data_IF_950893976014
#
_entry.id   IF_950893976014
#
_cell.length_a   1.000
_cell.length_b   1.000
_cell.length_c   1.000
_cell.angle_alpha   90.00
_cell.angle_beta   90.00
_cell.angle_gamma   90.00
#
_symmetry.space_group_name_H-M   'P 1'
#
loop_
_entity.id
_entity.type
_entity.pdbx_description
1 polymer ?
#
# COMPACT_ATOMS: atom_id res chain seq x y z
N UNK A 1 -19.87 33.62 -36.11
CA UNK A 1 -18.34 34.11 -35.99
C UNK A 1 -18.02 33.67 -34.27
N UNK A 2 -18.35 32.16 -33.82
CA UNK A 2 -17.73 32.43 -32.41
C UNK A 2 -16.42 32.56 -32.59
N UNK A 3 -16.01 32.69 -30.93
CA UNK A 3 -15.47 32.98 -30.49
C UNK A 3 -14.54 31.78 -29.91
N UNK A 4 -13.48 31.64 -30.64
CA UNK A 4 -12.25 30.22 -30.64
C UNK A 4 -11.99 29.98 -28.96
N UNK A 5 -12.50 28.75 -28.09
CA UNK A 5 -12.31 29.20 -26.70
C UNK A 5 -10.89 28.49 -26.49
N UNK A 6 -9.97 30.09 -25.64
CA UNK A 6 -8.69 29.56 -25.55
C UNK A 6 -8.24 28.39 -24.69
N UNK A 7 -7.53 27.41 -24.85
CA UNK A 7 -6.93 26.50 -24.11
C UNK A 7 -6.36 27.33 -22.92
N UNK A 8 -6.66 26.69 -21.49
CA UNK A 8 -5.73 27.26 -20.47
C UNK A 8 -4.39 27.31 -20.03
N UNK A 9 -3.74 27.70 -20.06
CA UNK A 9 -2.40 28.12 -20.04
C UNK A 9 -1.97 26.78 -19.19
N UNK A 10 -0.97 26.07 -19.79
CA UNK A 10 -0.42 24.76 -19.17
C UNK A 10 0.10 25.25 -17.09
N UNK A 11 0.02 25.66 -16.95
CA UNK A 11 0.39 25.97 -15.40
C UNK A 11 -0.42 25.87 -14.14
N UNK A 12 -1.65 25.36 -14.34
CA UNK A 12 -2.11 25.07 -13.18
C UNK A 12 -1.18 23.22 -12.71
N UNK A 13 -0.92 23.92 -11.52
CA UNK A 13 -0.87 22.39 -11.12
C UNK A 13 -2.06 21.37 -11.23
N UNK A 14 -1.45 20.21 -12.22
CA UNK A 14 -2.51 19.56 -12.37
C UNK A 14 -2.68 18.51 -10.88
N UNK A 15 -3.67 17.91 -10.52
CA UNK A 15 -3.64 16.74 -9.72
C UNK A 15 -3.44 15.43 -10.20
N UNK A 16 -2.53 14.69 -9.21
CA UNK A 16 -1.97 13.44 -9.74
C UNK A 16 -2.22 12.48 -8.86
N UNK A 17 -1.94 11.35 -9.70
CA UNK A 17 -2.31 9.81 -9.25
C UNK A 17 -0.90 9.49 -9.02
N UNK A 18 -0.88 8.83 -7.67
CA UNK A 18 0.44 8.62 -7.08
C UNK A 18 0.48 7.42 -6.56
N UNK A 19 1.24 6.55 -7.04
CA UNK A 19 1.74 4.90 -6.24
C UNK A 19 2.41 4.93 -5.57
N UNK A 20 2.62 5.11 -4.22
CA UNK A 20 4.15 4.04 -3.38
C UNK A 20 3.95 2.91 -2.84
N UNK A 21 4.95 2.49 -3.63
CA UNK A 21 5.14 0.97 -3.31
C UNK A 21 6.11 0.65 -2.63
N UNK A 22 6.36 -0.66 -1.79
CA UNK A 22 7.59 -1.67 -1.54
C UNK A 22 7.06 -3.05 -1.07
N UNK A 23 8.06 -3.20 -0.85
CA UNK A 23 8.27 -4.48 0.01
C UNK A 23 7.22 -4.43 1.79
N UNK A 24 6.55 -5.32 2.03
CA UNK A 24 6.28 -5.22 3.61
C UNK A 24 7.33 -4.87 3.97
N UNK A 25 6.83 -4.07 5.50
CA UNK A 25 7.26 -3.58 6.69
C UNK A 25 8.29 -2.42 6.10
N UNK A 26 7.89 -1.77 5.17
CA UNK A 26 8.68 -0.25 4.72
C UNK A 26 8.13 0.97 4.87
N UNK A 27 7.40 0.73 5.70
CA UNK A 27 6.69 2.06 7.04
C UNK A 27 5.88 2.68 5.75
N UNK A 28 5.40 2.57 4.84
CA UNK A 28 4.32 2.48 4.13
C UNK A 28 2.85 3.57 4.58
N UNK A 29 2.24 2.80 5.65
CA UNK A 29 1.37 3.41 6.97
C UNK A 29 1.65 4.48 7.41
N UNK A 30 3.06 4.45 7.68
CA UNK A 30 3.90 5.92 8.35
C UNK A 30 3.77 7.01 7.51
N UNK A 31 4.05 6.04 6.17
CA UNK A 31 4.26 7.85 5.20
C UNK A 31 2.68 8.20 4.82
N UNK A 32 1.83 7.10 5.14
CA UNK A 32 0.95 7.86 5.20
C UNK A 32 0.38 8.80 5.76
N UNK A 33 0.50 8.47 7.44
CA UNK A 33 0.20 9.04 7.79
C UNK A 33 0.62 10.22 8.31
N UNK A 34 2.14 10.48 7.80
CA UNK A 34 2.76 11.38 7.92
C UNK A 34 2.13 12.58 6.96
N UNK A 35 2.10 12.23 5.74
CA UNK A 35 1.42 13.18 4.31
C UNK A 35 0.10 13.74 5.43
N UNK A 36 -1.12 12.65 5.71
CA UNK A 36 -2.17 13.23 6.33
C UNK A 36 -2.01 14.51 7.72
N UNK A 37 -1.12 13.52 8.09
CA UNK A 37 -0.60 14.92 9.54
C UNK A 37 -0.28 16.26 8.79
N UNK A 38 0.91 16.34 7.44
CA UNK A 38 1.47 17.55 6.64
C UNK A 38 -0.01 18.57 6.14
N UNK A 39 -1.03 17.98 6.11
CA UNK A 39 -2.01 18.48 5.11
C UNK A 39 -2.82 18.66 6.21
N UNK A 40 -3.21 18.79 7.31
CA UNK A 40 -3.61 19.11 8.45
C UNK A 40 -3.43 19.92 9.13
N UNK A 41 -2.22 20.21 9.43
CA UNK A 41 -1.24 21.67 9.93
C UNK A 41 -1.66 22.19 9.32
N UNK A 42 -2.00 22.13 7.90
CA UNK A 42 -2.02 23.34 7.23
C UNK A 42 -3.54 23.71 6.81
N UNK A 43 -4.23 23.47 7.32
CA UNK A 43 -5.66 23.83 7.54
C UNK A 43 -6.88 22.58 6.61
N UNK A 44 -5.72 22.18 5.67
CA UNK A 44 -6.20 21.04 4.44
C UNK A 44 -6.89 19.98 5.01
N UNK A 45 -8.04 19.60 4.21
CA UNK A 45 -8.75 18.46 4.55
C UNK A 45 -8.35 17.29 3.39
N UNK A 46 -8.21 16.00 3.90
CA UNK A 46 -7.80 14.56 3.75
C UNK A 46 -8.75 14.07 4.22
N UNK A 47 -9.03 12.63 2.95
CA UNK A 47 -9.92 11.40 2.67
C UNK A 47 -8.87 10.41 3.32
N UNK A 48 -8.78 9.28 4.35
CA UNK A 48 -8.43 8.50 4.16
C UNK A 48 -9.21 7.04 3.79
N UNK A 49 -8.67 6.14 2.79
CA UNK A 49 -9.92 5.15 2.28
C UNK A 49 -8.82 3.88 2.82
N UNK A 50 -9.23 3.08 3.40
CA UNK A 50 -8.95 2.06 3.76
C UNK A 50 -9.62 0.08 3.11
N UNK A 51 -8.86 -0.39 2.96
CA UNK A 51 -9.93 -1.84 2.77
C UNK A 51 -10.51 -2.22 3.84
N UNK A 52 -11.66 -2.93 4.17
CA UNK A 52 -12.28 -3.47 4.46
C UNK A 52 -11.73 -5.01 4.65
N UNK A 53 -10.62 -5.28 5.40
CA UNK A 53 -10.30 -6.70 5.18
C UNK A 53 -9.63 -7.42 6.99
N UNK A 54 -10.03 -6.56 7.79
CA UNK A 54 -9.85 -7.06 9.37
C UNK A 54 -10.46 -5.66 9.90
N UNK A 55 -11.38 -6.38 11.06
CA UNK A 55 -12.05 -5.60 12.24
C UNK A 55 -10.97 -5.96 13.15
N UNK A 56 -9.77 -6.28 13.56
CA UNK A 56 -9.26 -5.95 14.36
C UNK A 56 -8.76 -4.26 14.72
N UNK A 57 -8.61 -3.87 14.05
CA UNK A 57 -8.20 -2.37 14.39
C UNK A 57 -9.54 -1.59 14.35
N UNK A 58 -10.64 -2.42 14.43
CA UNK A 58 -11.97 -1.48 14.66
C UNK A 58 -12.29 -0.80 13.15
N UNK A 59 -13.42 -1.17 12.80
CA UNK A 59 -14.05 -0.49 11.28
C UNK A 59 -13.25 0.80 10.65
N UNK A 60 -12.13 1.19 9.62
CA UNK A 60 -11.78 2.98 9.34
C UNK A 60 -10.75 2.78 10.07
N UNK A 61 -10.13 2.34 10.95
CA UNK A 61 -9.06 2.65 11.79
C UNK A 61 -7.34 2.68 10.64
N UNK A 62 -6.85 2.95 10.69
CA UNK A 62 -5.30 3.06 9.82
C UNK A 62 -4.15 3.31 10.71
N UNK A 63 -3.87 2.34 11.07
CA UNK A 63 -2.87 2.35 12.44
C UNK A 63 -1.15 2.00 12.03
N UNK A 64 -0.59 2.76 11.96
CA UNK A 64 1.36 2.20 11.68
C UNK A 64 1.64 1.57 12.67
N UNK A 65 2.30 0.39 13.00
CA UNK A 65 3.46 -0.23 13.93
C UNK A 65 3.96 0.93 14.73
N UNK A 66 4.28 1.92 14.41
CA UNK A 66 5.54 3.17 15.42
C UNK A 66 4.47 3.67 16.16
N UNK A 67 2.33 3.45 16.29
CA UNK A 67 1.60 3.98 16.92
C UNK A 67 1.07 5.09 16.82
N UNK A 68 1.05 5.52 15.35
CA UNK A 68 0.43 6.79 14.58
C UNK A 68 -1.09 5.93 14.68
N UNK A 69 -2.08 6.70 14.46
CA UNK A 69 -3.52 6.22 13.98
C UNK A 69 -3.82 7.77 12.99
N UNK A 70 -5.21 7.29 12.47
CA UNK A 70 -6.08 7.75 12.18
C UNK A 70 -7.31 7.53 11.73
N UNK A 71 -8.54 7.72 11.68
CA UNK A 71 -9.74 7.68 11.17
C UNK A 71 -9.55 7.99 9.68
N UNK A 72 -10.36 6.51 9.11
CA UNK A 72 -10.32 6.93 7.64
C UNK A 72 -11.75 5.89 7.26
N UNK A 73 -12.20 5.73 6.04
CA UNK A 73 -13.31 5.49 5.57
C UNK A 73 -12.59 3.80 4.97
N UNK A 74 -13.49 2.76 5.33
CA UNK A 74 -13.46 1.50 5.37
C UNK A 74 -13.93 1.16 3.75
N UNK A 75 -13.63 0.63 2.75
CA UNK A 75 -14.25 0.45 1.41
C UNK A 75 -14.37 -1.13 1.30
N UNK A 76 -15.24 -1.24 0.50
CA UNK A 76 -15.01 -3.02 0.22
C UNK A 76 -15.01 -3.15 -1.61
N UNK A 77 -14.58 -4.49 -2.01
CA UNK A 77 -14.18 -4.74 -3.49
C UNK A 77 -15.53 -3.89 -4.33
N UNK A 78 -16.17 -3.98 -3.77
CA UNK A 78 -17.76 -3.54 -5.12
C UNK A 78 -17.97 -2.07 -4.83
N UNK A 79 -17.50 -1.23 -4.15
CA UNK A 79 -17.93 0.12 -3.34
C UNK A 79 -17.20 0.93 -4.83
N UNK A 80 -18.11 2.07 -4.87
CA UNK A 80 -17.37 3.36 -5.90
C UNK A 80 -16.60 3.98 -5.26
N UNK A 81 -15.36 3.83 -5.12
CA UNK A 81 -14.56 4.80 -4.54
C UNK A 81 -14.88 6.17 -5.08
N UNK A 82 -15.50 6.78 -6.60
CA UNK A 82 -15.83 8.07 -7.36
C UNK A 82 -16.42 8.69 -6.34
N UNK A 83 -17.72 7.79 -6.16
CA UNK A 83 -18.77 8.51 -5.67
C UNK A 83 -18.75 8.71 -4.11
N UNK A 84 -17.94 7.49 -3.62
CA UNK A 84 -17.57 7.62 -2.06
C UNK A 84 -16.99 9.26 -1.59
N UNK A 85 -16.23 9.40 -2.80
CA UNK A 85 -15.14 10.42 -2.38
C UNK A 85 -15.92 11.57 -2.70
N UNK A 86 -16.93 12.04 -3.80
CA UNK A 86 -17.89 13.11 -3.89
C UNK A 86 -18.81 13.14 -3.16
N UNK A 87 -19.41 11.79 -2.43
CA UNK A 87 -20.53 12.15 -1.64
C UNK A 87 -19.68 12.81 -0.32
N UNK A 88 -18.43 12.37 0.14
CA UNK A 88 -17.56 13.20 0.89
C UNK A 88 -17.21 14.43 0.66
N UNK A 89 -17.24 15.09 -0.14
CA UNK A 89 -17.06 16.71 -0.82
C UNK A 89 -17.99 17.18 -0.58
N UNK A 90 -19.75 16.51 -1.27
CA UNK A 90 -20.82 17.08 -0.65
C UNK A 90 -20.99 17.27 0.46
N UNK A 91 -20.68 16.51 1.49
CA UNK A 91 -21.44 16.47 3.07
C UNK A 91 -20.44 17.30 3.77
N UNK A 92 -19.06 17.44 3.16
CA UNK A 92 -18.13 17.57 4.33
C UNK A 92 -17.25 19.27 3.59
N UNK A 93 -17.49 19.33 2.56
CA UNK A 93 -17.10 20.35 2.11
C UNK A 93 -15.20 19.97 0.95
N UNK A 94 -14.80 21.08 0.85
CA UNK A 94 -13.38 21.33 -0.01
C UNK A 94 -12.40 20.37 0.37
N UNK A 95 -12.08 18.79 -0.40
CA UNK A 95 -11.29 17.98 -0.21
C UNK A 95 -10.10 17.90 -0.85
N UNK A 96 -8.64 18.13 -0.20
CA UNK A 96 -7.48 18.85 -0.91
C UNK A 96 -6.31 17.21 -1.01
N UNK A 97 -6.83 16.25 -0.67
CA UNK A 97 -5.86 14.94 -0.67
C UNK A 97 -7.04 13.56 -0.43
N UNK A 98 -6.87 12.75 -1.44
CA UNK A 98 -7.42 11.20 -0.66
C UNK A 98 -6.23 10.55 -0.75
N UNK A 99 -5.94 9.83 0.76
CA UNK A 99 -5.02 8.78 0.91
C UNK A 99 -5.52 7.60 0.64
N UNK A 100 -4.95 6.86 0.26
CA UNK A 100 -4.96 5.13 -0.02
C UNK A 100 -4.48 4.18 0.84
N UNK A 101 -4.85 3.46 2.03
CA UNK A 101 -3.99 2.48 2.52
C UNK A 101 -3.83 1.02 2.37
N UNK A 102 -3.31 0.24 1.87
CA UNK A 102 -3.20 -0.76 1.36
C UNK A 102 -3.87 -0.96 -0.18
N UNK A 103 -3.25 -0.10 -0.73
CA UNK A 103 -4.12 0.15 -2.12
C UNK A 103 -3.44 -1.30 -3.07
N UNK A 104 -2.65 -2.63 -2.63
CA UNK A 104 -2.84 -3.59 -3.34
C UNK A 104 -4.09 -4.31 -3.93
N UNK A 105 -4.84 -3.86 -2.62
CA UNK A 105 -6.44 -4.78 -2.25
C UNK A 105 -7.09 -3.76 -3.24
N UNK A 106 -7.15 -2.71 -3.86
CA UNK A 106 -7.84 -2.47 -4.69
C UNK A 106 -8.52 -2.80 -6.49
N UNK A 107 -9.77 -3.45 -6.44
CA UNK A 107 -10.41 -3.50 -7.55
C UNK A 107 -9.30 -3.07 -8.81
N UNK A 108 -9.24 -3.47 -10.36
CA UNK A 108 -9.04 -2.76 -11.52
C UNK A 108 -10.10 -1.76 -11.83
N UNK A 109 -11.10 -1.71 -11.35
CA UNK A 109 -12.17 -0.70 -11.53
C UNK A 109 -11.96 -0.08 -10.63
N UNK A 110 -11.90 0.08 -9.10
CA UNK A 110 -11.42 1.37 -8.60
C UNK A 110 -10.15 1.79 -8.33
N UNK A 111 -9.32 1.17 -8.88
CA UNK A 111 -7.98 2.14 -9.14
C UNK A 111 -8.43 2.58 -10.38
N UNK A 112 -9.19 2.66 -11.36
CA UNK A 112 -10.34 3.46 -12.63
C UNK A 112 -10.32 4.83 -11.98
N UNK A 113 -11.54 4.58 -10.87
CA UNK A 113 -12.19 5.06 -10.30
C UNK A 113 -11.65 6.52 -9.66
N UNK A 114 -10.45 5.99 -8.52
CA UNK A 114 -9.42 6.98 -8.37
C UNK A 114 -8.75 7.57 -9.36
N UNK A 115 -8.14 6.88 -10.64
CA UNK A 115 -8.45 7.99 -11.47
C UNK A 115 -8.88 9.22 -12.20
N UNK A 116 -10.61 8.82 -11.93
CA UNK A 116 -11.56 9.52 -12.55
C UNK A 116 -11.63 10.54 -11.05
N UNK A 117 -11.20 10.39 -9.88
CA UNK A 117 -10.81 11.63 -9.07
C UNK A 117 -10.07 12.42 -9.53
N UNK A 118 -8.99 12.05 -9.46
CA UNK A 118 -7.62 12.85 -10.63
C UNK A 118 -8.06 13.65 -11.47
N UNK A 119 -8.67 13.29 -12.58
CA UNK A 119 -9.01 13.96 -13.97
C UNK A 119 -10.03 14.86 -13.70
N UNK A 120 -11.21 14.40 -12.93
CA UNK A 120 -12.51 14.93 -12.63
C UNK A 120 -12.46 15.86 -12.00
N UNK A 121 -12.39 15.33 -10.65
CA UNK A 121 -12.33 16.52 -9.51
C UNK A 121 -11.44 16.92 -9.02
N UNK A 122 -10.22 17.02 -9.68
CA UNK A 122 -9.07 17.80 -9.36
C UNK A 122 -8.28 17.20 -8.12
N UNK A 123 -8.72 15.91 -7.45
CA UNK A 123 -8.08 16.37 -6.14
C UNK A 123 -6.98 15.11 -6.44
N UNK A 124 -5.84 15.94 -6.04
CA UNK A 124 -4.44 14.49 -5.83
C UNK A 124 -5.25 13.19 -4.97
N UNK A 125 -4.42 12.18 -5.52
CA UNK A 125 -4.85 10.96 -4.97
C UNK A 125 -3.69 10.16 -4.65
N UNK A 126 -3.00 9.59 -3.64
CA UNK A 126 -1.75 8.99 -3.09
C UNK A 126 -2.05 7.59 -2.19
N UNK A 127 -2.17 6.26 -3.24
CA UNK A 127 -1.84 4.81 -2.77
C UNK A 127 -0.81 4.87 -2.41
N UNK A 128 -0.72 4.03 -1.28
CA UNK A 128 -0.21 3.09 -0.72
C UNK A 128 -0.22 1.72 -0.79
N UNK A 129 1.18 0.92 -1.48
CA UNK A 129 0.66 -0.81 -1.10
C UNK A 129 1.49 -1.28 -1.86
N UNK A 130 1.34 -2.71 -1.37
CA UNK A 130 3.07 -3.63 -1.96
C UNK A 130 2.85 -3.87 -2.96
N UNK A 131 3.73 -4.00 -3.75
CA UNK A 131 4.22 -4.30 -5.32
C UNK A 131 3.74 -5.67 -5.84
N UNK A 132 4.42 -6.89 -4.94
CA UNK A 132 4.41 -7.67 -5.22
C UNK A 132 3.90 -9.10 -4.24
N UNK A 133 3.59 -10.06 -4.41
CA UNK A 133 2.86 -10.72 -3.17
C UNK A 133 4.01 -11.52 -2.95
N UNK A 134 4.11 -12.96 -1.91
CA UNK A 134 4.79 -13.71 -1.21
C UNK A 134 5.75 -14.40 -2.68
N UNK A 135 5.12 -14.65 -3.43
CA UNK A 135 5.32 -15.84 -4.83
C UNK A 135 5.58 -14.72 -5.84
N UNK A 136 5.90 -13.66 -5.53
CA UNK A 136 6.45 -12.48 -6.69
C UNK A 136 5.94 -11.70 -7.43
N UNK A 137 4.52 -11.90 -7.83
CA UNK A 137 3.63 -11.75 -8.68
C UNK A 137 2.54 -10.58 -8.07
N UNK A 138 2.26 -9.63 -9.28
CA UNK A 138 1.36 -8.34 -8.75
C UNK A 138 -0.01 -8.40 -8.02
N UNK A 139 -0.10 -8.07 -7.23
CA UNK A 139 -1.81 -7.75 -6.75
C UNK A 139 -2.55 -7.15 -7.88
N UNK A 140 -4.03 -7.24 -7.90
CA UNK A 140 -4.56 -6.61 -8.95
C UNK A 140 -4.59 -5.13 -9.41
N UNK A 141 -4.51 -4.52 -7.96
CA UNK A 141 -4.76 -3.33 -7.63
C UNK A 141 -3.06 -2.63 -7.76
N UNK A 142 -2.37 -3.47 -7.43
CA UNK A 142 -0.80 -2.79 -8.36
C UNK A 142 -0.49 -2.95 -9.39
N UNK A 143 -0.79 -3.74 -9.75
CA UNK A 143 -0.70 -4.14 -11.59
C UNK A 143 -1.84 -2.72 -12.43
N UNK A 144 -2.73 -2.48 -11.87
CA UNK A 144 -3.39 -1.31 -12.31
C UNK A 144 -2.57 0.03 -11.59
N UNK A 145 -2.38 0.49 -10.82
CA UNK A 145 -1.50 1.43 -10.57
C UNK A 145 -0.29 1.49 -10.78
N UNK A 146 0.43 0.39 -11.16
CA UNK A 146 1.46 0.49 -11.96
C UNK A 146 1.35 1.11 -13.20
N UNK A 147 0.28 0.83 -13.96
CA UNK A 147 -0.30 1.36 -15.12
C UNK A 147 -0.82 2.58 -15.54
N UNK A 148 -1.55 3.08 -14.54
CA UNK A 148 -1.95 4.42 -14.48
C UNK A 148 -1.63 5.95 -13.77
N UNK A 149 -0.75 5.10 -12.73
CA UNK A 149 -0.60 6.26 -11.93
C UNK A 149 0.64 7.17 -12.74
N UNK A 150 0.21 8.81 -12.69
CA UNK A 150 1.40 9.32 -13.11
C UNK A 150 2.71 9.32 -12.79
N UNK A 151 2.61 9.18 -11.11
CA UNK A 151 3.94 9.12 -10.41
C UNK A 151 4.35 7.48 -9.77
N UNK A 152 5.59 7.16 -9.73
CA UNK A 152 5.58 5.71 -9.42
C UNK A 152 6.68 5.99 -8.27
N UNK A 153 6.12 6.04 -6.76
CA UNK A 153 7.20 6.10 -5.77
C UNK A 153 7.97 4.65 -4.84
N UNK A 154 8.79 4.58 -5.05
CA UNK A 154 9.12 3.42 -4.14
C UNK A 154 9.52 4.01 -2.88
N UNK A 155 9.18 3.29 -1.71
CA UNK A 155 9.19 3.20 -0.11
C UNK A 155 10.79 2.50 0.16
N UNK A 156 11.45 2.75 0.33
CA UNK A 156 12.69 1.73 0.72
C UNK A 156 12.53 0.98 1.93
N UNK A 157 13.70 0.09 1.91
CA UNK A 157 13.63 -0.37 3.07
C UNK A 157 15.07 -1.49 3.08
N UNK A 158 15.46 -2.45 3.85
CA UNK A 158 16.73 -2.65 3.94
C UNK A 158 16.16 -4.24 4.06
N UNK A 159 16.71 -5.54 4.13
CA UNK A 159 16.85 -6.70 4.14
C UNK A 159 17.62 -7.24 5.21
N UNK A 160 17.64 -8.63 5.75
CA UNK A 160 18.50 -8.75 6.84
C UNK A 160 19.99 -9.13 5.84
N UNK A 161 20.09 -9.14 5.00
CA UNK A 161 21.68 -9.16 4.50
C UNK A 161 22.22 -7.63 4.15
N UNK A 162 21.29 -6.36 4.64
CA UNK A 162 21.96 -5.09 4.66
C UNK A 162 21.57 -4.60 3.11
N UNK A 163 21.15 -5.51 2.40
CA UNK A 163 20.65 -4.98 0.79
C UNK A 163 18.98 -4.26 0.78
N UNK A 164 18.75 -4.14 -0.59
CA UNK A 164 17.71 -3.28 -0.84
C UNK A 164 16.60 -4.16 -0.51
N UNK A 165 15.63 -4.45 0.21
CA UNK A 165 14.23 -5.19 0.35
C UNK A 165 13.80 -4.40 -0.81
N UNK A 166 13.30 -5.52 -1.82
CA UNK A 166 12.16 -5.11 -2.78
C UNK A 166 11.34 -6.72 -2.95
N UNK A 167 11.36 -7.23 -2.28
CA UNK A 167 10.70 -8.67 -2.53
C UNK A 167 9.92 -9.27 -1.08
N UNK A 168 8.48 -9.71 -0.93
CA UNK A 168 8.46 -10.40 0.51
C UNK A 168 8.11 -12.10 0.29
N UNK A 169 8.51 -12.53 1.51
CA UNK A 169 8.56 -14.12 1.40
C UNK A 169 7.59 -14.66 2.44
N UNK A 170 6.49 -15.21 2.54
CA UNK A 170 5.90 -15.66 3.17
C UNK A 170 6.72 -17.09 4.23
N UNK A 171 6.52 -17.40 5.45
CA UNK A 171 7.41 -18.52 6.22
C UNK A 171 5.86 -18.65 7.03
N UNK A 172 6.13 -20.06 6.94
CA UNK A 172 5.13 -21.18 7.62
C UNK A 172 5.61 -20.80 9.60
N UNK A 173 5.18 -21.63 10.36
CA UNK A 173 5.66 -21.83 12.01
C UNK A 173 6.52 -22.21 12.18
N UNK A 174 7.33 -23.01 11.27
CA UNK A 174 8.81 -23.66 11.53
C UNK A 174 9.64 -22.21 10.43
N UNK A 175 9.16 -21.49 10.18
CA UNK A 175 10.08 -20.70 9.42
C UNK A 175 10.53 -21.29 7.83
N UNK A 176 9.58 -21.65 6.88
CA UNK A 176 9.96 -22.13 5.98
C UNK A 176 9.26 -21.70 4.94
N UNK A 177 10.03 -20.98 3.76
CA UNK A 177 9.19 -20.67 2.71
C UNK A 177 7.70 -20.97 2.37
N UNK A 178 6.94 -20.43 2.63
CA UNK A 178 5.47 -20.79 1.87
C UNK A 178 5.29 -20.25 0.14
N UNK A 179 5.39 -21.85 -1.02
CA UNK A 179 5.34 -21.36 -2.00
C UNK A 179 4.30 -21.25 -2.81
N UNK A 180 3.19 -21.76 -2.09
CA UNK A 180 1.94 -22.22 -2.53
C UNK A 180 0.50 -21.25 -1.53
N UNK A 181 -0.69 -21.22 -1.73
CA UNK A 181 -1.75 -20.86 -0.82
C UNK A 181 -2.34 -19.40 -1.15
N UNK A 182 -3.17 -19.05 -0.96
CA UNK A 182 -3.85 -17.56 -0.95
C UNK A 182 -2.94 -16.59 -0.71
N UNK A 183 -3.63 -15.44 -1.93
CA UNK A 183 -2.79 -14.67 -1.89
C UNK A 183 -2.60 -13.34 -0.50
N UNK A 184 -3.35 -13.89 0.14
CA UNK A 184 -4.31 -12.64 1.46
C UNK A 184 -4.40 -13.75 2.40
N UNK A 185 -3.70 -14.13 3.69
CA UNK A 185 -3.98 -14.61 5.05
C UNK A 185 -3.68 -13.61 5.67
N UNK A 186 -5.46 -13.76 6.58
CA UNK A 186 -5.91 -12.87 7.58
C UNK A 186 -4.72 -12.83 8.87
N UNK A 187 -3.81 -11.88 8.94
CA UNK A 187 -3.41 -12.13 10.45
C UNK A 187 -2.22 -12.98 10.91
N UNK A 188 -1.66 -12.60 9.94
CA UNK A 188 0.01 -13.55 10.19
C UNK A 188 1.06 -12.20 9.47
N UNK A 189 0.67 -11.10 9.83
CA UNK A 189 1.65 -10.25 9.58
C UNK A 189 3.65 -10.39 10.39
N UNK A 190 3.54 -11.69 11.34
CA UNK A 190 4.86 -11.94 12.03
C UNK A 190 5.31 -12.72 11.15
N UNK A 191 4.97 -13.54 9.79
CA UNK A 191 5.13 -14.85 9.16
C UNK A 191 5.53 -13.98 7.83
N UNK A 192 5.67 -12.66 7.44
CA UNK A 192 6.29 -12.00 6.23
C UNK A 192 7.86 -11.44 6.27
N UNK A 193 8.49 -12.03 5.46
CA UNK A 193 10.03 -11.48 5.67
C UNK A 193 10.25 -10.38 4.70
N UNK A 194 10.81 -9.25 4.66
CA UNK A 194 11.04 -8.36 3.44
C UNK A 194 12.47 -8.88 3.20
N UNK A 195 12.77 -9.18 1.50
CA UNK A 195 14.08 -9.63 1.53
C UNK A 195 14.56 -8.94 0.13
N UNK A 196 15.69 -9.12 -0.50
CA UNK A 196 15.78 -8.72 -1.54
C UNK A 196 16.14 -9.91 -2.40
N UNK A 197 16.00 -9.13 -3.65
CA UNK A 197 15.60 -10.16 -5.02
C UNK A 197 16.40 -11.56 -5.29
N UNK A 198 17.47 -11.37 -4.79
CA UNK A 198 18.91 -12.36 -5.10
C UNK A 198 18.52 -13.60 -3.52
N UNK A 199 18.00 -12.70 -2.46
CA UNK A 199 17.39 -13.76 -0.70
C UNK A 199 16.19 -14.87 -1.78
N UNK A 200 15.51 -13.83 -2.32
CA UNK A 200 13.67 -13.90 -2.74
C UNK A 200 14.31 -15.19 -3.26
N UNK A 201 15.18 -15.41 -4.67
CA UNK A 201 15.52 -16.45 -5.60
C UNK A 201 16.05 -17.30 -4.68
N UNK A 202 16.91 -17.60 -3.69
CA UNK A 202 17.62 -18.42 -2.68
C UNK A 202 16.63 -19.21 -2.40
N UNK A 203 15.72 -18.03 -1.73
CA UNK A 203 15.07 -18.69 -0.70
C UNK A 203 14.31 -19.82 -1.51
N UNK A 204 13.12 -19.72 -2.92
CA UNK A 204 12.28 -20.08 -3.05
C UNK A 204 12.96 -20.84 -4.19
N UNK A 205 14.25 -21.21 -4.63
CA UNK A 205 14.52 -22.01 -5.54
C UNK A 205 15.32 -22.92 -4.32
N UNK A 206 15.67 -23.26 -3.02
CA UNK A 206 16.31 -23.80 -2.16
C UNK A 206 15.12 -25.09 -1.84
N UNK A 207 13.75 -24.94 -1.60
CA UNK A 207 12.98 -26.07 -1.68
C UNK A 207 13.03 -26.88 -2.65
N UNK A 208 13.15 -26.71 -4.22
CA UNK A 208 12.95 -27.74 -5.23
C UNK A 208 14.34 -28.24 -5.17
N UNK A 209 15.23 -28.24 -4.47
CA UNK A 209 16.18 -29.02 -4.78
C UNK A 209 16.78 -30.38 -3.18
N UNK A 210 16.22 -29.43 -2.04
CA UNK A 210 16.48 -30.42 -0.58
C UNK A 210 15.44 -29.90 0.12
N UNK A 211 14.51 -30.48 0.35
CA UNK A 211 13.27 -30.49 1.55
C UNK A 211 13.95 -30.40 3.02
N UNK A 212 15.09 -29.66 2.71
CA UNK A 212 15.48 -28.66 4.56
C UNK A 212 15.96 -27.70 4.12
N UNK A 213 14.78 -26.51 3.85
CA UNK A 213 15.73 -25.10 3.79
C UNK A 213 15.28 -24.60 4.96
N UNK A 214 15.37 -24.64 6.33
CA UNK A 214 14.99 -24.02 7.24
C UNK A 214 15.47 -22.36 7.57
N UNK A 215 15.29 -21.54 7.42
CA UNK A 215 15.40 -20.23 7.51
C UNK A 215 15.94 -19.93 9.38
N UNK A 216 16.12 -20.84 10.08
CA UNK A 216 16.85 -20.52 10.88
C UNK A 216 18.38 -20.45 10.95
N UNK A 217 18.73 -20.42 9.42
CA UNK A 217 20.42 -20.47 8.93
C UNK A 217 20.24 -19.26 8.58
N UNK A 218 19.41 -18.65 7.98
CA UNK A 218 19.08 -17.25 7.66
C UNK A 218 19.32 -15.69 8.93
N UNK A 219 18.62 -16.43 9.72
CA UNK A 219 18.43 -15.39 10.40
C UNK A 219 19.25 -15.74 12.46
N UNK A 220 20.58 -15.42 12.41
CA UNK A 220 21.06 -15.11 14.36
C UNK A 220 20.44 -14.18 15.17
N UNK A 221 19.11 -13.74 14.28
CA UNK A 221 18.94 -12.15 14.96
C UNK A 221 18.06 -11.59 15.25
N UNK A 222 17.29 -12.96 14.77
CA UNK A 222 15.29 -12.33 14.88
C UNK A 222 14.75 -12.63 16.20
N UNK A 223 15.50 -13.12 17.77
CA UNK A 223 15.17 -13.21 18.90
C UNK A 223 14.07 -11.51 19.61
N UNK A 224 12.98 -11.57 18.84
CA UNK A 224 12.52 -10.98 19.39
C UNK A 224 12.96 -10.71 20.88
N UNK A 225 12.63 -9.62 21.44
CA UNK A 225 12.77 -9.67 22.91
C UNK A 225 11.59 -10.46 23.72
N UNK A 226 12.09 -11.15 24.36
CA UNK A 226 10.76 -11.95 25.32
C UNK A 226 9.98 -10.68 25.90
N UNK A 227 8.63 -10.84 25.90
CA UNK A 227 7.91 -10.04 26.72
C UNK A 227 7.66 -10.60 28.41
N UNK A 228 8.73 -10.28 28.56
CA UNK A 228 8.93 -10.51 30.38
C UNK A 228 8.38 -9.26 31.05
N UNK A 229 7.58 -9.21 31.64
CA UNK A 229 6.48 -8.26 33.20
C UNK A 229 6.04 -7.13 32.28
#
# INVERSE_FOLDING_TARGET
MLPAARDPPYTSCMAKLYFYYSAMNAGKTTTLLQSAHNYRERGMRVLILTPRLDDRAGSGVVASRIGLQAQGIAFMPGDDLQRLVQADVAANGELHCVLVDEAQFLSKSQAWQLSEVVDVLRIPVLCYGLRTDFRGELFEGSQALLAWADELVEIKTICHSGSKATMTVRVDEHGRAVHAGPQVEIGGNERYLSVSRAEFKKIMCADDVRGEGSIEALQPSLRLPSQDT
#
